data_IF_852679931692
#
_entry.id   IF_852679931692
#
_cell.length_a   1.000
_cell.length_b   1.000
_cell.length_c   1.000
_cell.angle_alpha   90.00
_cell.angle_beta   90.00
_cell.angle_gamma   90.00
#
_symmetry.space_group_name_H-M   'P 1'
#
loop_
_entity.id
_entity.type
_entity.pdbx_description
1 polymer ?
#
# COMPACT_ATOMS: atom_id res chain seq x y z
N UNK A 1 34.98 -2.56 17.32
CA UNK A 1 35.10 -3.18 19.13
C UNK A 1 35.30 -2.18 19.93
N UNK A 2 34.95 -1.13 19.83
CA UNK A 2 34.39 -0.14 20.58
C UNK A 2 33.33 -0.38 21.60
N UNK A 3 31.75 -0.53 20.84
CA UNK A 3 30.79 -1.16 21.24
C UNK A 3 30.83 -2.60 21.70
N UNK A 4 31.85 -3.06 21.48
CA UNK A 4 31.62 -4.41 22.22
C UNK A 4 32.62 -5.01 22.03
N UNK A 5 33.68 -4.82 23.35
CA UNK A 5 35.07 -5.27 23.43
C UNK A 5 34.98 -6.93 23.58
N UNK A 6 34.08 -7.66 24.22
CA UNK A 6 34.50 -8.85 24.49
C UNK A 6 34.55 -9.46 23.45
N UNK A 7 33.60 -9.09 22.29
CA UNK A 7 33.64 -9.88 21.13
C UNK A 7 34.75 -10.09 20.18
N UNK A 8 35.98 -9.46 20.77
CA UNK A 8 37.28 -9.43 20.33
C UNK A 8 38.08 -10.95 20.48
N UNK A 9 37.88 -11.86 20.97
CA UNK A 9 38.12 -13.13 21.16
C UNK A 9 37.09 -13.86 20.82
N UNK A 10 36.01 -13.90 19.69
CA UNK A 10 35.10 -14.21 19.36
C UNK A 10 35.32 -14.73 17.81
N UNK A 11 35.19 -16.21 17.80
CA UNK A 11 35.32 -16.90 16.06
C UNK A 11 34.12 -16.44 15.84
N UNK A 12 33.64 -15.58 14.28
CA UNK A 12 32.40 -15.59 13.60
C UNK A 12 32.43 -16.93 12.52
N UNK A 13 31.31 -17.61 13.68
CA UNK A 13 30.96 -19.31 12.95
C UNK A 13 30.10 -18.84 11.73
N UNK A 14 29.41 -17.68 11.14
CA UNK A 14 28.50 -17.82 9.97
C UNK A 14 28.77 -16.21 9.72
N UNK A 15 28.64 -15.87 8.77
CA UNK A 15 28.03 -14.79 7.80
C UNK A 15 27.24 -14.42 6.68
N UNK A 16 26.38 -13.44 6.49
CA UNK A 16 25.50 -13.42 5.23
C UNK A 16 25.79 -12.05 5.15
N UNK A 17 26.06 -11.68 3.47
CA UNK A 17 25.84 -10.03 2.82
C UNK A 17 24.88 -10.39 1.80
N UNK A 18 23.99 -9.23 1.98
CA UNK A 18 22.70 -9.01 0.86
C UNK A 18 23.10 -7.84 0.67
N UNK A 19 22.86 -7.37 -0.64
CA UNK A 19 23.14 -6.46 -1.65
C UNK A 19 21.67 -6.13 -2.41
N UNK A 20 20.90 -4.67 -2.08
CA UNK A 20 19.76 -4.07 -2.25
C UNK A 20 20.10 -3.32 -3.44
N UNK A 21 20.52 -3.00 -4.37
CA UNK A 21 20.63 -1.82 -4.96
C UNK A 21 19.68 -1.15 -5.02
N UNK A 22 17.99 -1.14 -5.38
CA UNK A 22 17.08 -0.55 -5.41
C UNK A 22 16.30 -1.06 -4.40
N UNK A 23 16.27 -0.59 -3.10
CA UNK A 23 15.57 -1.32 -1.59
C UNK A 23 14.34 -0.31 -1.76
N UNK A 24 14.85 0.92 -1.68
CA UNK A 24 14.17 2.11 -1.30
C UNK A 24 14.03 3.07 -2.02
N UNK A 25 13.32 3.87 -2.08
CA UNK A 25 13.58 5.28 -3.24
C UNK A 25 14.33 5.87 -2.53
N UNK A 26 14.95 7.36 -3.45
CA UNK A 26 15.80 8.09 -2.63
C UNK A 26 15.39 9.07 -2.07
N UNK A 27 15.11 9.58 -0.58
CA UNK A 27 14.56 10.93 0.05
C UNK A 27 15.25 11.78 -0.65
N UNK A 28 15.33 13.16 -1.30
CA UNK A 28 15.96 14.10 -1.63
C UNK A 28 15.01 15.06 -0.95
N UNK A 29 15.09 15.96 -0.79
CA UNK A 29 14.28 17.59 -0.81
C UNK A 29 13.33 18.06 -2.23
N UNK A 30 12.03 17.62 -2.08
CA UNK A 30 11.58 17.85 -2.95
C UNK A 30 10.84 16.62 -3.86
N UNK A 31 10.99 15.33 -3.37
CA UNK A 31 10.65 13.85 -3.87
C UNK A 31 8.88 13.92 -3.58
N UNK A 32 8.43 14.58 -2.85
CA UNK A 32 6.68 14.24 -2.01
C UNK A 32 5.98 14.16 -3.33
N UNK A 33 6.22 16.05 -4.05
CA UNK A 33 5.80 15.59 -5.74
C UNK A 33 5.80 14.51 -6.82
N UNK A 34 6.31 13.73 -6.47
CA UNK A 34 6.39 12.75 -7.27
C UNK A 34 6.08 11.06 -6.33
N UNK A 35 5.39 11.35 -5.15
CA UNK A 35 4.61 10.13 -4.42
C UNK A 35 3.14 9.94 -5.12
N UNK A 36 2.98 8.89 -5.76
CA UNK A 36 1.61 8.85 -6.44
C UNK A 36 0.57 8.92 -4.62
N UNK A 37 -0.74 9.12 -5.30
CA UNK A 37 -1.80 8.59 -4.40
C UNK A 37 -2.14 7.53 -4.53
N UNK A 38 -3.36 7.05 -3.53
CA UNK A 38 -3.20 5.37 -3.79
C UNK A 38 -4.22 5.26 -4.68
N UNK A 39 -5.13 6.01 -5.14
CA UNK A 39 -5.98 6.28 -6.10
C UNK A 39 -5.47 6.65 -7.40
N UNK A 40 -5.75 5.98 -8.29
CA UNK A 40 -4.80 6.43 -9.59
C UNK A 40 -6.32 7.03 -10.70
N UNK A 41 -5.78 8.24 -11.80
CA UNK A 41 -6.50 8.56 -12.46
C UNK A 41 -7.32 7.32 -13.61
N UNK A 42 -6.45 5.92 -13.56
CA UNK A 42 -7.94 4.88 -14.26
C UNK A 42 -8.03 4.19 -13.30
N UNK A 43 -9.39 3.88 -13.89
CA UNK A 43 -10.70 2.87 -13.24
C UNK A 43 -10.43 1.67 -12.24
N UNK A 44 -10.36 1.31 -11.75
CA UNK A 44 -10.36 0.33 -10.63
C UNK A 44 -8.66 0.07 -10.55
N UNK A 45 -7.83 1.24 -10.41
CA UNK A 45 -6.59 0.94 -10.59
C UNK A 45 -5.78 1.55 -9.38
N UNK A 46 -4.94 0.87 -8.43
CA UNK A 46 -5.15 1.39 -7.24
C UNK A 46 -3.44 1.24 -7.35
N UNK A 47 -2.43 1.83 -6.11
CA UNK A 47 -1.09 1.61 -5.86
C UNK A 47 -0.96 1.79 -4.24
N UNK A 48 -0.30 0.77 -4.21
CA UNK A 48 0.33 0.58 -2.83
C UNK A 48 1.92 0.48 -2.76
N UNK A 49 2.27 0.35 -1.28
CA UNK A 49 3.83 0.46 -1.14
C UNK A 49 4.01 1.97 -0.13
N UNK A 50 5.53 2.08 0.62
CA UNK A 50 5.54 2.58 0.86
C UNK A 50 6.24 4.51 0.19
N UNK A 51 6.32 4.06 -1.01
CA UNK A 51 6.90 4.90 -1.82
C UNK A 51 5.05 5.83 -2.29
N UNK A 52 4.33 5.41 -2.65
CA UNK A 52 3.08 6.09 -2.50
C UNK A 52 2.64 7.70 -1.61
N UNK A 53 2.37 8.46 -1.72
CA UNK A 53 1.71 9.09 -0.76
C UNK A 53 1.21 9.06 0.53
N UNK A 54 2.33 9.27 1.78
CA UNK A 54 1.54 8.98 2.86
C UNK A 54 2.68 9.82 4.08
N UNK A 55 2.39 10.23 5.26
CA UNK A 55 3.18 11.09 6.23
C UNK A 55 4.43 10.56 6.78
N UNK A 56 4.68 8.53 6.92
CA UNK A 56 5.36 8.04 7.44
C UNK A 56 6.52 7.36 6.51
N UNK A 57 7.30 8.28 5.64
CA UNK A 57 8.27 8.17 4.52
C UNK A 57 8.86 6.58 4.15
N UNK A 58 9.84 6.42 3.14
CA UNK A 58 9.86 4.82 2.94
C UNK A 58 10.36 4.24 4.02
N UNK A 59 8.96 3.45 4.52
CA UNK A 59 9.19 2.50 5.84
C UNK A 59 8.24 1.83 5.94
N UNK A 60 8.52 0.30 7.01
CA UNK A 60 7.53 -0.88 7.48
C UNK A 60 6.01 -0.12 7.62
N UNK A 61 5.93 0.79 8.13
CA UNK A 61 4.69 1.89 8.55
C UNK A 61 4.44 2.58 7.67
N UNK A 62 5.29 3.26 6.59
CA UNK A 62 4.95 3.70 5.54
C UNK A 62 3.83 2.64 4.72
N UNK A 63 4.63 1.65 4.50
CA UNK A 63 4.11 0.38 3.19
C UNK A 63 2.79 -0.03 4.15
N UNK A 64 2.35 -0.39 5.27
CA UNK A 64 1.63 -0.95 6.12
C UNK A 64 0.38 0.22 5.40
N UNK A 65 0.66 1.52 6.29
CA UNK A 65 -0.17 2.60 5.91
C UNK A 65 -0.69 2.82 4.61
N UNK A 66 0.01 2.64 3.29
CA UNK A 66 -0.44 2.80 2.31
C UNK A 66 -1.63 1.53 1.73
N UNK A 67 -0.59 0.38 2.35
CA UNK A 67 -2.40 -0.75 2.15
C UNK A 67 -3.65 -0.37 2.71
N UNK A 68 -4.04 0.10 4.05
CA UNK A 68 -4.89 0.54 4.80
C UNK A 68 -5.79 2.01 4.14
N UNK A 69 -4.78 2.35 3.53
CA UNK A 69 -5.34 3.71 2.71
C UNK A 69 -5.91 3.45 1.47
N UNK A 70 -5.47 2.36 0.66
CA UNK A 70 -6.03 1.76 -0.87
C UNK A 70 -7.13 0.79 -0.49
N UNK A 71 -7.13 -0.15 1.04
CA UNK A 71 -8.27 -0.54 1.45
C UNK A 71 -9.53 0.36 1.34
N UNK A 72 -9.61 1.19 2.19
CA UNK A 72 -10.20 2.84 2.58
C UNK A 72 -10.72 2.82 1.37
N UNK A 73 -10.30 3.48 0.32
CA UNK A 73 -10.71 3.99 -1.31
C UNK A 73 -11.45 3.14 -1.78
N UNK A 74 -10.86 1.57 -1.73
CA UNK A 74 -11.75 0.82 -2.47
C UNK A 74 -13.35 0.00 -2.09
N UNK A 75 -12.93 0.58 -0.73
CA UNK A 75 -14.47 0.11 -0.01
C UNK A 75 -15.47 1.43 -0.53
N UNK A 76 -14.89 2.85 0.00
CA UNK A 76 -15.42 3.71 -0.53
C UNK A 76 -16.45 3.66 -2.11
N UNK A 77 -15.38 3.05 -3.04
CA UNK A 77 -16.02 3.14 -4.57
C UNK A 77 -16.70 2.38 -4.45
N UNK A 78 -16.75 0.66 -3.80
CA UNK A 78 -17.44 -0.19 -3.36
C UNK A 78 -18.95 -0.08 -2.87
N UNK A 79 -18.81 1.04 -2.16
CA UNK A 79 -20.13 1.40 -1.64
C UNK A 79 -20.41 2.62 -1.72
N UNK A 80 -20.12 3.39 -2.86
CA UNK A 80 -20.41 4.55 -3.46
C UNK A 80 -21.59 4.04 -4.49
N UNK A 81 -22.25 5.15 -4.81
CA UNK A 81 -23.12 5.40 -6.44
C UNK A 81 -22.43 4.52 -7.77
N UNK A 82 -23.49 3.51 -7.61
CA UNK A 82 -22.74 2.98 -9.10
C UNK A 82 -21.38 1.45 -8.57
N UNK A 83 -21.24 1.71 -7.23
CA UNK A 83 -20.39 0.45 -6.63
C UNK A 83 -21.07 -1.01 -6.70
N UNK A 84 -20.47 -1.75 -6.12
CA UNK A 84 -20.93 -3.20 -6.29
C UNK A 84 -22.37 -3.58 -4.99
N UNK A 85 -22.24 -2.91 -4.36
CA UNK A 85 -23.72 -2.48 -3.45
C UNK A 85 -24.67 -2.06 -3.99
N UNK A 86 -24.72 -0.70 -4.69
CA UNK A 86 -25.81 -0.07 -5.42
C UNK A 86 -25.78 -0.94 -6.41
N UNK A 87 -25.28 -1.89 -7.31
CA UNK A 87 -25.55 -2.47 -8.60
C UNK A 87 -26.41 -3.66 -8.28
N UNK A 88 -25.79 -4.41 -6.73
CA UNK A 88 -26.08 -5.35 -6.43
C UNK A 88 -27.80 -5.87 -6.23
N UNK A 89 -28.10 -4.41 -5.49
CA UNK A 89 -29.61 -3.55 -5.05
C UNK A 89 -30.19 -3.85 -6.46
N UNK A 90 -29.77 -3.11 -7.56
CA UNK A 90 -30.58 -2.73 -8.78
C UNK A 90 -30.37 -4.16 -9.25
N UNK A 91 -29.36 -4.97 -9.13
CA UNK A 91 -30.17 -6.29 -9.84
C UNK A 91 -31.09 -6.89 -9.26
N UNK A 92 -31.37 -7.10 -8.16
CA UNK A 92 -32.14 -7.78 -6.88
C UNK A 92 -33.83 -6.84 -7.41
N UNK A 93 -33.59 -5.60 -7.68
CA UNK A 93 -34.76 -5.00 -7.40
C UNK A 93 -35.47 -5.27 -9.23
N UNK A 94 -34.42 -5.27 -10.27
CA UNK A 94 -35.13 -5.51 -11.31
C UNK A 94 -34.89 -7.38 -11.43
N UNK A 95 -35.03 -8.08 -10.67
CA UNK A 95 -35.20 -9.33 -10.76
C UNK A 95 -36.42 -9.98 -10.23
N UNK A 96 -36.57 -8.50 -8.81
CA UNK A 96 -38.27 -8.60 -8.41
C UNK A 96 -38.99 -8.03 -9.57
N UNK A 97 -38.99 -7.45 -10.22
CA UNK A 97 -39.86 -6.49 -11.00
C UNK A 97 -40.30 -7.68 -11.87
N UNK A 98 -39.35 -8.41 -12.46
CA UNK A 98 -39.36 -9.38 -13.79
C UNK A 98 -40.08 -10.67 -13.26
N UNK A 99 -40.29 -11.04 -11.97
CA UNK A 99 -41.17 -11.71 -11.23
C UNK A 99 -42.70 -11.68 -11.08
N UNK A 100 -42.90 -9.98 -11.33
CA UNK A 100 -44.40 -10.05 -10.43
C UNK A 100 -44.94 -9.47 -12.26
N UNK A 101 -43.86 -9.41 -13.12
CA UNK A 101 -44.72 -9.48 -14.37
C UNK A 101 -44.64 -10.68 -15.21
#
# INVERSE_FOLDING_TARGET
>A
HSLFPSSKKLNCTWSNVVKLGQSLYREKPGQDRYRPRQATPVENFFLAGSYTYQDYLDSMEGATRSGLMVADEIIDRADGPGGLKDLSRKAAEKTAEKAVA
#
